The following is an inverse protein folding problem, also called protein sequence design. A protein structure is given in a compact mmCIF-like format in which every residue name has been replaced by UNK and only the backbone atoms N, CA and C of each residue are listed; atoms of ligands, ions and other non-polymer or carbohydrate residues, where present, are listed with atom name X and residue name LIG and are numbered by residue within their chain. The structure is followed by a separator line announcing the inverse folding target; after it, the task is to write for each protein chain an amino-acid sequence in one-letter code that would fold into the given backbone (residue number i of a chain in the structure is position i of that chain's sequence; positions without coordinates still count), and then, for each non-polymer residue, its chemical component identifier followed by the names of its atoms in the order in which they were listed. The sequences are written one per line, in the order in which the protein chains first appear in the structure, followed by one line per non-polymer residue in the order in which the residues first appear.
data_IF_100990341656
#
_entry.id   IF_100990341656
#
_cell.length_a   1.000
_cell.length_b   1.000
_cell.length_c   1.000
_cell.angle_alpha   90.00
_cell.angle_beta   90.00
_cell.angle_gamma   90.00
#
_symmetry.space_group_name_H-M   'P 1'
#
loop_
_entity.id
_entity.type
_entity.pdbx_description
1 polymer ?
#
# COMPACT_ATOMS: atom_id res chain seq x y z
N UNK A 1 3.08 9.47 0.34
CA UNK A 1 2.42 9.38 -0.98
C UNK A 1 1.73 8.00 -0.75
N UNK A 2 0.50 7.89 -0.54
CA UNK A 2 0.00 6.42 -0.95
C UNK A 2 0.31 5.60 -2.05
N UNK A 3 0.40 3.75 -2.37
CA UNK A 3 0.50 3.19 -3.07
C UNK A 3 -0.50 4.05 -4.52
N UNK A 4 -1.16 4.26 -4.76
CA UNK A 4 -2.19 4.88 -5.70
C UNK A 4 -2.67 6.84 -5.61
N UNK A 5 -1.97 7.27 -5.02
CA UNK A 5 -1.70 8.48 -5.30
C UNK A 5 -0.13 8.86 -6.30
N UNK A 6 -0.55 9.99 -7.25
CA UNK A 6 0.43 10.20 -7.66
C UNK A 6 0.45 11.95 -8.59
N UNK A 7 1.45 12.47 -8.69
CA UNK A 7 1.41 13.93 -8.77
C UNK A 7 1.59 14.21 -10.06
N UNK A 8 0.74 15.03 -10.62
CA UNK A 8 0.53 15.54 -12.20
C UNK A 8 0.61 17.47 -12.52
N UNK A 9 1.50 18.02 -13.13
CA UNK A 9 1.36 19.39 -13.60
C UNK A 9 0.26 19.89 -14.44
N UNK A 10 -0.31 20.41 -14.05
CA UNK A 10 -1.57 20.97 -14.81
C UNK A 10 -1.56 22.29 -15.89
N UNK A 11 -1.36 22.29 -16.99
CA UNK A 11 -1.26 23.64 -17.92
C UNK A 11 -1.69 25.35 -17.28
N UNK A 12 -2.55 24.52 -16.87
CA UNK A 12 -3.09 25.99 -16.03
C UNK A 12 -4.37 25.86 -15.30
N UNK A 13 -4.44 26.86 -14.08
CA UNK A 13 -5.48 26.53 -12.95
C UNK A 13 -6.34 25.93 -13.23
N UNK A 14 -7.22 26.78 -14.23
CA UNK A 14 -8.43 27.01 -14.84
C UNK A 14 -9.11 25.05 -15.00
N UNK A 15 -7.66 24.72 -15.78
CA UNK A 15 -8.01 23.33 -16.13
C UNK A 15 -8.00 22.35 -14.69
N UNK A 16 -6.75 22.72 -13.92
CA UNK A 16 -6.90 22.09 -12.70
C UNK A 16 -8.40 22.02 -12.33
N UNK A 17 -8.65 23.29 -11.75
CA UNK A 17 -10.08 23.40 -11.32
C UNK A 17 -11.22 22.84 -11.67
N UNK A 18 -11.50 22.62 -13.16
CA UNK A 18 -11.86 22.18 -14.12
C UNK A 18 -12.07 20.62 -13.15
N UNK A 19 -11.24 19.63 -13.77
CA UNK A 19 -11.11 18.70 -13.26
C UNK A 19 -11.03 18.19 -11.87
N UNK A 20 -10.58 19.28 -10.82
CA UNK A 20 -10.96 18.60 -9.27
C UNK A 20 -12.08 19.00 -8.79
N UNK A 21 -13.09 19.63 -9.14
CA UNK A 21 -14.43 19.29 -9.38
C UNK A 21 -15.34 17.89 -10.06
N UNK A 22 -14.41 17.01 -10.59
CA UNK A 22 -15.16 15.85 -10.90
C UNK A 22 -14.98 15.28 -9.75
N UNK A 23 -15.99 14.34 -9.61
CA UNK A 23 -16.08 13.40 -8.64
C UNK A 23 -14.89 11.90 -8.79
N UNK A 24 -15.11 11.97 -10.28
CA UNK A 24 -14.04 10.86 -10.73
C UNK A 24 -13.63 10.85 -12.16
N UNK A 25 -12.52 10.94 -12.49
CA UNK A 25 -12.51 10.79 -14.31
C UNK A 25 -12.10 9.27 -14.57
N UNK A 26 -12.71 8.53 -15.82
CA UNK A 26 -12.02 7.17 -16.22
C UNK A 26 -10.80 7.69 -17.54
N UNK A 27 -9.84 7.55 -17.65
CA UNK A 27 -8.57 7.43 -18.20
C UNK A 27 -8.70 6.41 -19.11
N UNK A 28 -8.53 6.36 -20.79
CA UNK A 28 -8.91 5.54 -21.59
C UNK A 28 -8.20 4.84 -22.01
N UNK A 29 -7.13 4.42 -20.93
CA UNK A 29 -5.85 3.51 -21.34
C UNK A 29 -6.04 2.79 -20.31
N UNK A 30 -6.76 1.43 -19.98
CA UNK A 30 -7.09 0.45 -19.37
C UNK A 30 -7.99 0.95 -17.98
N UNK A 31 -9.28 1.62 -18.25
CA UNK A 31 -10.33 2.45 -18.20
C UNK A 31 -10.45 3.04 -16.01
N UNK A 32 -8.64 3.03 -15.68
CA UNK A 32 -8.41 3.77 -14.45
C UNK A 32 -9.42 4.72 -14.16
N UNK A 33 -10.31 5.01 -12.60
CA UNK A 33 -11.05 5.40 -12.30
C UNK A 33 -10.08 6.21 -11.08
N UNK A 34 -9.91 7.84 -11.53
CA UNK A 34 -8.68 8.53 -10.96
C UNK A 34 -9.68 9.76 -10.56
N UNK A 35 -9.51 10.24 -9.23
CA UNK A 35 -10.01 11.58 -8.79
C UNK A 35 -8.78 12.84 -8.95
N UNK A 36 -9.08 14.00 -9.10
CA UNK A 36 -8.35 14.60 -9.40
C UNK A 36 -8.04 15.83 -8.02
N UNK A 37 -7.32 15.68 -7.47
CA UNK A 37 -7.38 16.85 -5.70
C UNK A 37 -6.25 17.83 -5.84
N UNK A 38 -6.74 18.97 -5.87
CA UNK A 38 -5.66 19.67 -5.59
C UNK A 38 -4.45 19.67 -4.64
N UNK A 39 -3.00 19.63 -4.45
CA UNK A 39 -2.11 19.72 -4.18
C UNK A 39 -2.31 20.74 -2.99
N UNK A 40 -2.13 20.37 -1.57
CA UNK A 40 -1.60 21.64 -0.45
C UNK A 40 -0.51 21.85 -0.27
N UNK A 41 0.91 21.08 -0.98
CA UNK A 41 2.18 20.78 -1.02
C UNK A 41 2.31 22.47 -1.73
N UNK A 42 3.42 23.18 -1.13
CA UNK A 42 4.26 24.06 -1.60
C UNK A 42 4.84 23.41 -3.02
N UNK A 43 4.93 24.56 -4.02
CA UNK A 43 5.71 23.75 -5.13
C UNK A 43 7.51 23.58 -5.09
N UNK A 44 7.40 24.70 -3.93
CA UNK A 44 8.94 24.56 -3.91
C UNK A 44 9.63 23.25 -2.77
N UNK A 45 8.44 22.96 -2.16
CA UNK A 45 8.98 21.34 -1.29
C UNK A 45 9.52 20.31 -1.89
N UNK A 46 10.68 19.89 -1.74
CA UNK A 46 11.43 18.56 -2.06
C UNK A 46 10.43 17.19 -1.48
N UNK A 47 9.99 17.65 -0.89
CA UNK A 47 9.27 16.60 -0.64
C UNK A 47 8.14 16.67 1.08
N UNK A 48 7.34 15.63 1.15
CA UNK A 48 6.25 15.89 2.35
C UNK A 48 6.25 14.60 3.50
N UNK A 49 6.32 15.00 4.77
CA UNK A 49 6.79 13.97 5.29
C UNK A 49 5.50 12.79 5.84
N UNK A 50 5.67 11.53 6.08
CA UNK A 50 4.71 11.00 5.70
C UNK A 50 4.51 10.38 7.80
N UNK A 51 3.47 10.70 7.88
CA UNK A 51 2.61 10.38 9.51
C UNK A 51 2.56 8.71 9.78
N UNK A 52 3.50 8.12 10.55
CA UNK A 52 3.61 6.72 10.76
C UNK A 52 3.82 6.65 11.85
N UNK A 53 3.40 5.12 12.33
CA UNK A 53 3.22 4.93 13.96
C UNK A 53 4.37 3.67 13.88
N UNK A 54 5.28 4.19 14.87
CA UNK A 54 6.70 3.31 14.91
C UNK A 54 6.88 2.20 16.16
N UNK A 55 6.76 1.36 16.74
CA UNK A 55 7.22 0.62 17.65
C UNK A 55 8.93 0.48 17.95
N UNK A 56 8.82 0.94 19.23
CA UNK A 56 10.71 0.80 20.03
C UNK A 56 10.78 0.19 21.04
N UNK A 57 11.45 -0.85 20.47
CA UNK A 57 11.40 -2.03 21.54
C UNK A 57 12.86 -2.14 22.62
N UNK A 58 13.01 -2.56 23.61
CA UNK A 58 13.83 -2.54 24.54
C UNK A 58 14.32 -1.38 25.15
N UNK A 59 13.68 -0.39 25.51
CA UNK A 59 13.31 1.04 25.99
C UNK A 59 13.49 0.81 27.69
N UNK A 60 14.26 1.28 28.17
CA UNK A 60 15.15 0.55 29.81
C UNK A 60 13.77 2.01 30.79
N UNK A 61 13.48 1.03 32.04
CA UNK A 61 12.55 1.65 32.34
C UNK A 61 12.73 3.61 33.04
N UNK A 62 14.26 4.08 33.28
CA UNK A 62 14.86 5.25 32.53
C UNK A 62 14.32 5.92 31.77
N UNK A 63 13.91 5.50 31.00
CA UNK A 63 13.62 6.30 29.70
C UNK A 63 12.06 5.85 29.24
N UNK A 64 11.17 5.57 29.93
CA UNK A 64 9.97 5.60 30.14
C UNK A 64 9.16 6.60 30.18
N UNK A 65 9.78 7.91 29.91
CA UNK A 65 9.00 9.23 30.32
C UNK A 65 9.06 9.80 28.77
N UNK A 66 7.81 10.20 29.16
CA UNK A 66 7.43 10.73 27.73
C UNK A 66 8.25 11.83 26.95
N UNK A 67 8.99 12.31 27.90
CA UNK A 67 9.84 13.86 26.85
C UNK A 67 11.05 12.92 26.66
N UNK A 68 11.83 12.01 27.16
CA UNK A 68 13.12 10.75 26.43
C UNK A 68 12.59 10.25 25.50
N UNK A 69 11.07 9.61 25.17
CA UNK A 69 10.93 8.92 24.30
C UNK A 69 10.64 9.78 22.85
N UNK A 70 10.08 11.27 22.98
CA UNK A 70 10.10 11.89 21.96
C UNK A 70 11.85 12.28 21.68
N UNK A 71 12.35 12.36 22.40
CA UNK A 71 14.00 12.48 22.18
C UNK A 71 14.64 11.52 21.49
N UNK A 72 14.13 10.28 22.02
CA UNK A 72 14.35 9.06 21.31
C UNK A 72 13.97 8.76 19.67
N UNK A 73 12.13 9.03 19.56
CA UNK A 73 12.09 9.29 18.63
C UNK A 73 12.35 10.36 17.46
N UNK A 74 12.73 11.31 17.87
CA UNK A 74 13.58 12.47 16.84
C UNK A 74 14.40 11.69 16.38
N UNK A 75 15.42 10.95 16.82
CA UNK A 75 16.32 10.16 15.82
C UNK A 75 15.69 9.36 13.93
N UNK A 76 15.20 8.84 14.54
CA UNK A 76 13.82 7.87 13.33
C UNK A 76 13.10 9.17 12.69
N UNK A 77 12.69 10.43 13.21
CA UNK A 77 11.82 11.06 12.23
C UNK A 77 11.64 12.08 13.78
N UNK A 78 10.32 13.06 13.27
CA UNK A 78 9.77 14.46 13.82
C UNK A 78 8.60 13.71 14.97
N UNK A 79 8.94 14.01 16.31
CA UNK A 79 7.89 12.56 17.06
C UNK A 79 6.38 13.98 16.92
N UNK A 80 5.29 13.07 17.20
CA UNK A 80 3.48 13.51 16.91
C UNK A 80 3.42 13.58 18.11
N UNK A 81 2.93 12.42 18.38
CA UNK A 81 2.63 11.59 19.20
C UNK A 81 2.94 10.30 20.03
N UNK A 82 3.04 10.29 21.30
CA UNK A 82 3.53 9.56 21.90
C UNK A 82 1.79 8.59 22.92
N UNK A 83 1.69 6.99 22.45
CA UNK A 83 0.81 6.43 22.99
C UNK A 83 1.09 6.24 24.33
N UNK A 84 0.59 7.04 25.25
CA UNK A 84 0.00 7.10 26.55
C UNK A 84 -0.02 5.58 27.05
N UNK A 85 -0.66 4.90 26.84
CA UNK A 85 -1.36 3.22 27.24
C UNK A 85 0.41 2.54 26.99
N UNK A 86 0.89 3.05 25.97
CA UNK A 86 2.28 1.99 25.63
C UNK A 86 3.73 2.17 26.80
N UNK A 87 3.46 3.29 27.28
CA UNK A 87 4.26 3.65 28.55
C UNK A 87 3.95 3.00 29.57
N UNK A 88 2.52 2.76 30.06
CA UNK A 88 2.44 2.58 31.26
C UNK A 88 2.70 0.49 30.63
N UNK A 89 2.61 0.34 30.03
CA UNK A 89 2.19 -1.56 29.56
C UNK A 89 3.52 -1.74 29.49
N UNK A 90 3.54 -3.49 29.38
CA UNK A 90 5.08 -4.09 28.77
C UNK A 90 4.55 -4.16 27.87
N UNK A 91 6.28 -4.07 27.06
CA UNK A 91 6.19 -4.70 25.63
C UNK A 91 6.54 -2.56 24.94
N UNK A 92 6.43 -2.91 23.56
CA UNK A 92 7.15 -1.88 22.43
C UNK A 92 6.05 -0.20 23.01
N UNK A 93 6.81 0.67 23.38
CA UNK A 93 6.51 2.06 23.45
C UNK A 93 5.92 2.13 21.70
N UNK A 94 4.84 2.74 21.45
CA UNK A 94 4.30 3.08 20.26
C UNK A 94 4.42 4.56 20.38
N UNK A 95 5.11 5.29 19.02
CA UNK A 95 5.43 6.68 19.05
C UNK A 95 4.31 6.86 17.63
N UNK A 96 4.21 8.04 17.39
CA UNK A 96 3.26 8.38 15.66
C UNK A 96 4.72 9.35 15.34
N UNK A 97 5.36 9.28 14.18
CA UNK A 97 6.54 10.37 14.02
C UNK A 97 5.94 10.42 12.22
N UNK A 98 6.30 11.89 12.05
CA UNK A 98 6.47 12.19 10.41
C UNK A 98 7.78 12.08 9.91
N UNK A 99 7.77 11.35 8.96
CA UNK A 99 9.36 10.97 8.57
C UNK A 99 9.51 10.54 6.77
N UNK A 100 10.47 11.23 6.53
CA UNK A 100 10.14 10.56 4.64
C UNK A 100 9.98 9.43 4.27
N UNK A 101 10.97 8.39 4.30
CA UNK A 101 10.33 7.32 4.12
C UNK A 101 9.93 5.95 5.36
N UNK A 102 8.47 5.93 5.57
CA UNK A 102 8.89 4.26 6.62
C UNK A 102 9.25 3.26 6.44
N UNK A 103 9.49 3.33 5.11
CA UNK A 103 10.19 1.30 4.81
C UNK A 103 11.41 1.74 4.99
N UNK A 104 12.36 2.69 5.23
CA UNK A 104 13.58 2.90 5.92
C UNK A 104 13.51 2.87 7.09
N UNK A 105 12.53 2.76 8.34
CA UNK A 105 12.68 2.71 10.03
C UNK A 105 12.54 0.86 10.01
N UNK A 106 13.08 0.44 10.37
CA UNK A 106 13.57 -0.71 10.44
C UNK A 106 15.08 -1.17 10.92
N UNK A 107 15.34 -1.38 12.04
CA UNK A 107 16.58 -1.35 12.72
C UNK A 107 16.87 -1.55 14.04
N UNK A 108 18.32 -1.62 14.45
CA UNK A 108 18.53 -1.12 15.76
C UNK A 108 19.19 0.07 16.10
N UNK A 109 19.44 0.76 17.25
CA UNK A 109 20.16 2.41 17.93
C UNK A 109 20.76 2.15 18.88
N UNK A 110 22.45 2.22 19.34
CA UNK A 110 22.32 2.54 20.60
C UNK A 110 22.26 3.75 20.60
N UNK A 111 21.40 3.54 21.96
CA UNK A 111 21.46 5.19 22.67
C UNK A 111 21.83 4.78 24.39
N UNK A 112 22.81 6.12 24.60
CA UNK A 112 23.09 6.00 25.84
C UNK A 112 22.56 6.95 26.54
N UNK A 113 22.02 6.49 27.63
CA UNK A 113 21.81 7.15 28.89
C UNK A 113 22.30 7.05 30.00
N UNK A 114 22.78 8.13 30.53
CA UNK A 114 23.83 8.37 31.84
C UNK A 114 25.38 7.72 31.65
N UNK A 115 25.72 7.87 30.66
CA UNK A 115 26.80 7.02 29.70
C UNK A 115 26.86 5.39 29.87
N UNK A 116 25.58 5.25 29.82
CA UNK A 116 25.19 4.11 29.72
C UNK A 116 24.40 3.26 28.40
N UNK A 117 25.21 2.53 27.63
CA UNK A 117 24.64 2.32 26.22
C UNK A 117 23.55 1.45 26.15
N UNK A 118 22.35 1.56 25.45
CA UNK A 118 20.85 0.45 25.25
C UNK A 118 20.95 0.68 23.75
N UNK A 119 20.95 -0.97 23.16
CA UNK A 119 20.11 -1.12 21.85
C UNK A 119 18.65 -1.10 21.96
N UNK A 120 18.22 -0.62 21.35
CA UNK A 120 16.80 0.40 21.04
C UNK A 120 16.67 -0.73 19.58
N UNK A 121 15.50 -1.83 19.49
CA UNK A 121 15.01 -1.97 17.84
C UNK A 121 13.69 -0.91 17.69
N UNK A 122 14.03 -0.45 16.50
CA UNK A 122 12.75 0.36 16.00
C UNK A 122 12.24 -0.34 14.62
N UNK A 123 11.17 0.00 14.97
CA UNK A 123 10.24 -1.07 13.45
C UNK A 123 9.02 0.28 13.02
N UNK A 124 8.54 1.08 12.07
CA UNK A 124 7.52 1.20 11.49
C UNK A 124 6.47 -0.06 11.56
N UNK A 125 5.04 0.57 12.15
CA UNK A 125 4.08 -0.49 12.25
C UNK A 125 3.22 -0.61 10.50
N UNK A 126 3.39 -1.34 10.06
CA UNK A 126 2.66 -1.79 8.86
C UNK A 126 1.21 -1.08 8.99
N UNK A 127 0.97 -0.35 8.42
CA UNK A 127 -0.68 -0.22 7.74
C UNK A 127 -1.60 -1.35 7.85
N UNK A 128 -2.21 -2.30 8.75
CA UNK A 128 -3.17 -2.76 8.73
C UNK A 128 -4.26 -2.08 7.72
N UNK A 129 -4.23 -2.11 6.32
CA UNK A 129 -5.32 -1.96 5.78
C UNK A 129 -6.20 -2.95 5.90
N UNK A 130 -7.46 -2.50 6.76
CA UNK A 130 -8.46 -3.08 6.64
C UNK A 130 -9.23 -1.97 5.74
N UNK A 131 -8.83 -2.74 4.22
CA UNK A 131 -9.69 -2.61 3.43
C UNK A 131 -11.30 -2.49 3.75
N UNK A 132 -12.03 -1.28 3.15
CA UNK A 132 -12.99 -1.29 3.66
C UNK A 132 -13.93 -2.33 2.00
N UNK A 133 -13.46 -2.56 1.52
CA UNK A 133 -14.22 -3.45 0.30
C UNK A 133 -13.35 -4.94 0.37
N UNK A 134 -14.41 -5.75 0.23
CA UNK A 134 -14.27 -7.43 0.20
C UNK A 134 -14.42 -7.31 1.42
N UNK A 135 -15.76 -8.02 1.96
CA UNK A 135 -16.24 -8.43 2.77
C UNK A 135 -17.08 -9.52 2.02
N UNK A 136 -16.67 -10.86 1.34
CA UNK A 136 -17.09 -11.41 1.00
C UNK A 136 -17.17 -12.87 1.74
N UNK A 137 -18.51 -13.78 1.74
CA UNK A 137 -18.48 -14.41 2.80
C UNK A 137 -17.78 -16.09 2.31
N UNK A 138 -16.74 -16.56 2.93
CA UNK A 138 -16.61 -18.12 3.03
C UNK A 138 -17.77 -18.76 3.52
N UNK A 139 -18.73 -18.77 2.62
CA UNK A 139 -19.80 -20.32 2.80
C UNK A 139 -19.15 -21.73 2.68
N UNK A 140 -18.59 -22.47 3.50
CA UNK A 140 -18.49 -24.02 3.82
C UNK A 140 -19.70 -24.88 3.25
N UNK A 141 -19.58 -25.65 2.71
CA UNK A 141 -20.26 -27.20 3.01
C UNK A 141 -19.96 -28.15 1.30
N UNK A 142 -18.95 -28.92 0.75
CA UNK A 142 -18.92 -30.30 1.33
C UNK A 142 -20.04 -31.10 0.04
N UNK A 143 -19.18 -32.29 -0.56
CA UNK A 143 -19.17 -33.19 -1.00
C UNK A 143 -19.79 -33.65 -2.20
N UNK A 144 -18.89 -34.01 -3.06
CA UNK A 144 -18.71 -35.26 -4.12
C UNK A 144 -20.07 -36.22 -4.46
N UNK A 145 -19.80 -36.20 -5.72
CA UNK A 145 -19.58 -37.78 -6.64
C UNK A 145 -19.53 -37.84 -7.82
N UNK A 146 -19.06 -39.07 -8.08
CA UNK A 146 -18.83 -39.34 -10.23
C UNK A 146 -20.02 -39.11 -10.58
N UNK A 147 -19.69 -39.19 -12.13
CA UNK A 147 -20.03 -40.38 -13.04
C UNK A 147 -19.54 -39.69 -14.63
N UNK A 148 -18.99 -41.45 -15.08
CA UNK A 148 -18.82 -41.55 -16.24
C UNK A 148 -19.77 -41.51 -17.64
N UNK A 149 -19.48 -40.84 -18.65
CA UNK A 149 -19.85 -41.33 -19.75
C UNK A 149 -18.85 -41.41 -21.08
N UNK A 150 -19.14 -42.29 -22.37
CA UNK A 150 -17.87 -43.23 -23.10
C UNK A 150 -18.82 -42.71 -24.34
N UNK A 151 -17.71 -43.11 -25.11
CA UNK A 151 -18.01 -43.56 -26.94
C UNK A 151 -18.54 -42.62 -27.86
N UNK A 152 -17.72 -42.48 -28.66
CA UNK A 152 -17.51 -43.18 -29.87
C UNK A 152 -18.37 -43.29 -31.50
N UNK A 153 -18.01 -41.92 -32.36
CA UNK A 153 -17.76 -42.61 -33.89
C UNK A 153 -17.25 -41.72 -34.73
N UNK A 154 -16.27 -42.38 -35.57
CA UNK A 154 -16.58 -41.74 -37.27
C UNK A 154 -17.47 -43.09 -38.54
N UNK A 155 -17.65 -42.15 -39.26
CA UNK A 155 -16.58 -42.24 -40.35
C UNK A 155 -16.82 -41.15 -41.95
N UNK A 156 -15.81 -41.45 -42.55
CA UNK A 156 -15.66 -40.89 -44.03
C UNK A 156 -16.87 -40.89 -44.88
N UNK A 157 -16.96 -39.99 -45.92
CA UNK A 157 -17.34 -39.79 -47.78
C UNK A 157 -17.31 -38.35 -48.26
N UNK A 158 -16.54 -38.00 -48.79
CA UNK A 158 -16.67 -38.13 -50.36
C UNK A 158 -17.71 -37.43 -50.87
N UNK A 159 -17.14 -36.51 -51.85
CA UNK A 159 -17.37 -36.44 -53.57
C UNK A 159 -18.16 -34.66 -53.86
N UNK A 160 -16.80 -34.15 -54.38
CA UNK A 160 -16.79 -32.47 -55.24
C UNK A 160 -16.47 -32.85 -56.34
N UNK A 161 -17.47 -33.23 -57.40
CA UNK A 161 -17.51 -33.47 -58.49
C UNK A 161 -17.76 -31.89 -59.85
N UNK A 162 -16.60 -31.89 -61.16
CA UNK A 162 -16.51 -31.22 -62.05
C UNK A 162 -17.37 -29.79 -62.12
N UNK A 163 -17.03 -28.89 -62.81
CA UNK A 163 -15.67 -29.06 -64.00
C UNK A 163 -15.45 -27.79 -64.70
N UNK A 164 -14.43 -27.37 -64.81
CA UNK A 164 -14.02 -27.27 -66.36
C UNK A 164 -13.78 -25.53 -66.54
N UNK A 165 -13.07 -24.86 -67.67
CA UNK A 165 -12.08 -25.27 -68.22
C UNK A 165 -11.51 -23.84 -69.02
N UNK A 166 -10.23 -24.18 -69.80
CA UNK A 166 -9.22 -23.50 -70.29
C UNK A 166 -8.37 -22.69 -70.15
N UNK A 167 -7.37 -22.10 -70.74
CA UNK A 167 -6.33 -22.03 -71.27
C UNK A 167 -4.51 -22.01 -71.42
N UNK A 168 -4.03 -23.25 -71.49
CA UNK A 168 -2.04 -22.31 -71.87
C UNK A 168 -1.24 -23.18 -72.04
N UNK A 169 -0.91 -23.40 -73.88
CA UNK A 169 0.32 -24.27 -74.19
C UNK A 169 -0.29 -25.85 -74.39
#
# INVERSE_FOLDING_TARGET
MDKYDFSASFPDKSSLESYAKLSSLELPLYSYRVQVTKSKADLKASSVLQCVWIKIYNLPDIAREEGIIREVASLVGKPVVVDELSIIKEGPVRVKVDCRDPSRIKGFIEVFFNKVGYELKVVAEEARTRSPYLSEPSGSGKHDDKDQDKDRNKPRRDDEKRGGNLRGK
#
